data_IF_575445893783
#
_entry.id   IF_575445893783
#
_cell.length_a   1.000
_cell.length_b   1.000
_cell.length_c   1.000
_cell.angle_alpha   90.00
_cell.angle_beta   90.00
_cell.angle_gamma   90.00
#
_symmetry.space_group_name_H-M   'P 1'
#
loop_
_entity.id
_entity.type
_entity.pdbx_description
1 polymer ?
#
# COMPACT_ATOMS: atom_id res chain seq x y z
N UNK A 1 0.68 -28.34 -2.07
CA UNK A 1 0.79 -27.18 -3.58
C UNK A 1 0.19 -27.69 -4.30
N UNK A 2 -0.07 -28.50 -5.21
CA UNK A 2 -0.69 -28.59 -5.83
C UNK A 2 -2.32 -28.20 -5.68
N UNK A 3 -2.35 -28.06 -5.25
CA UNK A 3 -4.08 -28.42 -4.29
C UNK A 3 -4.22 -26.29 -4.48
N UNK A 4 -2.98 -25.94 -3.69
CA UNK A 4 -3.73 -24.69 -4.06
C UNK A 4 -3.06 -23.99 -5.73
N UNK A 5 -2.43 -25.03 -6.63
CA UNK A 5 -2.15 -24.19 -7.63
C UNK A 5 -3.92 -24.50 -8.50
N UNK A 6 -4.79 -25.45 -8.05
CA UNK A 6 -5.87 -25.81 -8.55
C UNK A 6 -6.76 -24.34 -7.70
N UNK A 7 -6.69 -24.30 -6.64
CA UNK A 7 -7.39 -22.98 -6.31
C UNK A 7 -6.99 -21.71 -7.04
N UNK A 8 -5.73 -21.43 -7.45
CA UNK A 8 -5.54 -20.49 -8.32
C UNK A 8 -6.05 -20.78 -9.39
N UNK A 9 -5.96 -21.60 -10.05
CA UNK A 9 -6.72 -21.62 -11.48
C UNK A 9 -8.18 -21.76 -10.95
N UNK A 10 -8.81 -22.52 -10.50
CA UNK A 10 -10.71 -21.97 -9.89
C UNK A 10 -10.98 -20.68 -9.34
N UNK A 11 -9.53 -19.66 -8.83
CA UNK A 11 -10.10 -18.75 -8.69
C UNK A 11 -10.16 -18.70 -7.30
N UNK A 12 -10.36 -19.68 -6.63
CA UNK A 12 -10.65 -19.42 -4.97
C UNK A 12 -10.06 -19.10 -3.97
N UNK A 13 -8.51 -18.60 -4.56
CA UNK A 13 -7.39 -18.08 -3.33
C UNK A 13 -7.85 -16.59 -3.19
N UNK A 14 -7.35 -15.86 -1.96
CA UNK A 14 -7.31 -14.98 -1.68
C UNK A 14 -6.04 -14.00 -2.54
N UNK A 15 -5.97 -12.75 -2.54
CA UNK A 15 -4.74 -12.15 -2.89
C UNK A 15 -3.57 -12.32 -2.62
N UNK A 16 -3.58 -12.84 -0.92
CA UNK A 16 -1.85 -12.90 -0.33
C UNK A 16 -1.80 -14.47 -0.79
N UNK A 17 -2.51 -15.57 -0.53
CA UNK A 17 -2.30 -16.67 -1.07
C UNK A 17 -2.08 -16.65 -2.44
N UNK A 18 -3.00 -15.75 -3.43
CA UNK A 18 -2.56 -15.94 -4.85
C UNK A 18 -1.05 -15.46 -4.75
N UNK A 19 -0.96 -14.53 -4.43
CA UNK A 19 0.54 -13.54 -4.68
C UNK A 19 1.66 -14.52 -4.09
N UNK A 20 1.63 -15.55 -2.82
CA UNK A 20 2.75 -16.53 -2.43
C UNK A 20 2.86 -17.53 -3.24
N UNK A 21 1.59 -18.49 -4.32
CA UNK A 21 1.52 -19.10 -5.24
C UNK A 21 2.26 -18.77 -6.44
N UNK A 22 1.77 -18.03 -6.76
CA UNK A 22 2.49 -16.90 -8.70
C UNK A 22 3.96 -17.15 -8.24
N UNK A 23 4.38 -16.26 -7.12
CA UNK A 23 5.93 -16.54 -6.10
C UNK A 23 6.67 -17.54 -6.19
N UNK A 24 6.00 -18.82 -6.06
CA UNK A 24 6.48 -19.83 -6.18
C UNK A 24 6.88 -20.72 -7.30
N UNK A 25 5.20 -20.38 -8.46
CA UNK A 25 5.27 -20.77 -9.54
C UNK A 25 7.17 -20.63 -10.41
N UNK A 26 7.08 -19.75 -10.37
CA UNK A 26 8.84 -18.96 -11.36
C UNK A 26 10.03 -19.63 -10.61
N UNK A 27 9.54 -20.26 -9.14
CA UNK A 27 10.68 -20.72 -8.47
C UNK A 27 10.70 -22.39 -8.76
N UNK A 28 9.51 -23.19 -8.07
CA UNK A 28 9.57 -24.32 -8.39
C UNK A 28 8.98 -24.69 -10.06
N UNK A 29 9.87 -26.01 -10.15
CA UNK A 29 10.07 -26.38 -11.97
C UNK A 29 8.78 -26.92 -11.79
N UNK A 30 8.66 -28.20 -10.34
CA UNK A 30 7.79 -29.25 -10.90
C UNK A 30 6.46 -28.68 -10.75
N UNK A 31 5.93 -27.52 -9.98
CA UNK A 31 5.03 -26.92 -9.75
C UNK A 31 4.95 -26.41 -11.18
N UNK A 32 5.12 -25.73 -11.88
CA UNK A 32 5.48 -25.11 -13.46
C UNK A 32 5.33 -26.18 -14.38
N UNK A 33 5.71 -27.67 -14.60
CA UNK A 33 5.65 -28.57 -15.02
C UNK A 33 3.99 -28.77 -14.80
N UNK A 34 3.75 -29.10 -13.78
CA UNK A 34 2.42 -29.37 -13.22
C UNK A 34 0.99 -28.40 -13.96
N UNK A 35 1.40 -26.88 -13.93
CA UNK A 35 0.40 -26.23 -14.35
C UNK A 35 0.49 -26.46 -15.93
N UNK A 36 1.48 -26.40 -16.80
CA UNK A 36 1.85 -27.16 -17.95
C UNK A 36 0.74 -28.13 -18.00
N UNK A 37 0.95 -29.34 -17.67
CA UNK A 37 0.59 -30.46 -18.23
C UNK A 37 -0.92 -30.33 -18.15
N UNK A 38 -1.44 -29.42 -17.01
CA UNK A 38 -3.35 -29.28 -17.21
C UNK A 38 -3.26 -28.44 -17.87
N UNK A 39 -2.70 -27.46 -18.43
CA UNK A 39 -3.09 -26.44 -19.40
C UNK A 39 -3.27 -27.08 -20.94
N UNK A 40 -2.31 -28.37 -21.12
CA UNK A 40 -2.07 -28.68 -22.26
C UNK A 40 -3.55 -29.55 -22.47
N UNK A 41 -3.78 -30.33 -21.28
CA UNK A 41 -4.78 -31.08 -21.14
C UNK A 41 -5.94 -30.17 -21.53
N UNK A 42 -6.44 -29.26 -21.16
CA UNK A 42 -7.71 -28.33 -21.35
C UNK A 42 -7.67 -27.63 -22.71
N UNK A 43 -6.29 -27.31 -23.13
CA UNK A 43 -6.51 -26.96 -24.36
C UNK A 43 -6.82 -28.07 -25.46
N UNK A 44 -6.52 -29.06 -25.54
CA UNK A 44 -7.04 -30.66 -26.15
C UNK A 44 -8.70 -30.72 -25.52
N UNK A 45 -8.69 -30.28 -24.59
CA UNK A 45 -10.54 -30.61 -24.50
C UNK A 45 -11.36 -29.77 -25.18
N UNK A 46 -10.92 -28.41 -24.94
CA UNK A 46 -11.24 -27.64 -25.65
C UNK A 46 -11.24 -27.13 -27.43
N UNK A 47 -10.57 -28.47 -27.58
CA UNK A 47 -10.09 -27.70 -29.47
C UNK A 47 -9.37 -26.87 -29.72
N UNK A 48 -8.60 -26.28 -28.86
CA UNK A 48 -7.88 -24.62 -28.71
C UNK A 48 -6.91 -24.85 -30.18
N UNK A 49 -6.52 -24.18 -30.44
CA UNK A 49 -5.63 -24.13 -31.76
C UNK A 49 -3.71 -24.28 -31.45
N UNK A 50 -3.15 -25.30 -31.83
CA UNK A 50 -2.22 -25.52 -31.67
C UNK A 50 -0.57 -24.59 -31.61
N UNK A 51 -0.35 -23.70 -31.19
CA UNK A 51 0.37 -22.88 -31.20
C UNK A 51 1.88 -22.82 -31.23
N UNK A 52 2.68 -22.66 -32.49
CA UNK A 52 4.03 -22.69 -32.98
C UNK A 52 4.91 -23.18 -31.81
N UNK A 53 6.08 -24.25 -31.87
CA UNK A 53 6.58 -24.40 -30.28
C UNK A 53 7.13 -22.98 -29.57
N UNK A 54 7.91 -22.36 -30.60
CA UNK A 54 8.47 -21.23 -29.77
C UNK A 54 7.58 -19.80 -30.05
N UNK A 55 6.62 -20.26 -29.68
CA UNK A 55 5.31 -19.05 -29.23
C UNK A 55 5.61 -18.59 -28.01
N UNK A 56 5.59 -19.14 -26.85
CA UNK A 56 5.83 -18.90 -25.73
C UNK A 56 7.11 -17.84 -25.69
N UNK A 57 8.15 -18.71 -25.85
CA UNK A 57 9.66 -18.26 -26.12
C UNK A 57 9.58 -16.83 -26.69
N UNK A 58 8.72 -16.48 -27.79
CA UNK A 58 8.91 -14.76 -28.77
C UNK A 58 7.78 -14.20 -28.43
N UNK A 59 6.95 -14.96 -26.96
CA UNK A 59 6.08 -13.94 -26.78
C UNK A 59 6.81 -12.83 -25.34
N UNK A 60 7.33 -14.15 -24.58
CA UNK A 60 8.10 -13.72 -23.71
C UNK A 60 9.45 -12.65 -23.71
N UNK A 61 9.94 -12.93 -24.60
CA UNK A 61 11.07 -12.19 -25.60
C UNK A 61 10.81 -10.23 -25.45
N UNK A 62 9.39 -10.61 -26.21
CA UNK A 62 8.59 -9.18 -26.88
C UNK A 62 8.01 -8.86 -25.22
N UNK A 63 7.37 -9.17 -24.59
CA UNK A 63 6.77 -8.70 -23.26
C UNK A 63 7.80 -8.47 -22.30
N UNK A 64 9.29 -8.59 -22.62
CA UNK A 64 10.03 -8.55 -21.49
C UNK A 64 10.97 -6.87 -22.13
N UNK A 65 10.62 -6.71 -23.22
CA UNK A 65 11.25 -5.53 -24.21
C UNK A 65 10.23 -4.32 -24.22
N UNK A 66 8.95 -4.97 -23.77
CA UNK A 66 8.06 -3.45 -23.52
C UNK A 66 8.33 -2.87 -22.57
N UNK A 67 8.34 -1.48 -22.68
CA UNK A 67 8.44 -0.93 -21.42
C UNK A 67 7.73 -1.24 -20.41
N UNK A 68 7.78 -1.21 -18.99
CA UNK A 68 6.78 -2.15 -18.14
C UNK A 68 6.08 -0.08 -17.70
N UNK A 69 5.22 0.37 -17.82
CA UNK A 69 4.41 1.24 -17.70
C UNK A 69 3.49 1.25 -16.27
N UNK A 70 4.61 1.36 -14.86
CA UNK A 70 4.00 1.64 -13.64
C UNK A 70 3.39 2.67 -13.13
N UNK A 71 2.09 2.13 -13.13
CA UNK A 71 0.95 3.18 -12.82
C UNK A 71 1.33 4.41 -11.99
N UNK A 72 1.23 4.95 -11.56
CA UNK A 72 2.02 6.27 -10.95
C UNK A 72 2.20 6.09 -9.51
N UNK A 73 0.55 5.27 -9.10
CA UNK A 73 0.51 5.27 -7.72
C UNK A 73 1.20 3.86 -7.15
N UNK A 74 1.41 3.23 -7.86
CA UNK A 74 2.72 2.14 -7.30
C UNK A 74 3.73 2.53 -7.41
N UNK A 75 4.83 3.63 -8.07
CA UNK A 75 5.54 3.59 -7.70
C UNK A 75 5.64 5.10 -6.15
N UNK A 76 4.43 5.80 -5.96
CA UNK A 76 4.03 6.59 -4.77
C UNK A 76 4.34 5.89 -3.20
N UNK A 77 3.13 4.80 -3.66
CA UNK A 77 2.94 3.19 -2.46
C UNK A 77 4.68 2.95 -2.34
N UNK A 78 5.45 2.45 -3.28
CA UNK A 78 6.83 2.17 -2.84
C UNK A 78 7.84 3.73 -2.12
N UNK A 79 7.92 4.01 -2.88
CA UNK A 79 8.36 5.19 -1.86
C UNK A 79 7.80 5.88 -0.93
N UNK A 80 6.48 5.80 -0.02
CA UNK A 80 5.74 6.12 1.10
C UNK A 80 6.81 5.37 1.77
N UNK A 81 6.40 3.89 1.31
CA UNK A 81 6.97 2.67 2.16
C UNK A 81 8.29 2.88 2.85
N UNK A 82 8.94 3.09 1.97
CA UNK A 82 10.34 3.32 2.04
C UNK A 82 11.20 4.87 3.09
N UNK A 83 9.76 5.83 3.14
CA UNK A 83 10.35 7.25 3.63
C UNK A 83 9.88 6.40 5.17
N UNK A 84 8.60 6.06 5.59
CA UNK A 84 8.46 5.80 6.75
C UNK A 84 9.45 5.00 6.94
N UNK A 85 9.82 3.93 6.73
CA UNK A 85 10.70 3.14 6.75
C UNK A 85 12.11 3.42 7.82
N UNK A 86 12.32 4.42 6.98
CA UNK A 86 13.62 5.48 7.62
C UNK A 86 13.11 6.34 8.17
N UNK A 87 11.80 7.09 8.39
CA UNK A 87 11.74 8.15 9.43
C UNK A 87 11.33 7.84 11.12
N UNK A 88 11.01 6.21 10.71
CA UNK A 88 10.28 5.75 12.49
C UNK A 88 11.61 6.12 13.00
N UNK A 89 12.69 5.22 12.65
CA UNK A 89 14.15 5.86 14.17
C UNK A 89 14.64 7.10 14.29
N UNK A 90 14.48 7.96 12.96
CA UNK A 90 14.54 9.14 13.93
C UNK A 90 13.83 10.06 14.80
N UNK A 91 12.26 9.97 14.64
CA UNK A 91 11.65 10.27 15.32
C UNK A 91 11.67 10.28 17.13
N UNK A 92 11.79 8.89 17.15
CA UNK A 92 12.57 8.67 18.65
C UNK A 92 13.40 9.34 18.74
N UNK A 93 14.64 9.49 18.28
CA UNK A 93 15.70 10.37 18.82
C UNK A 93 15.12 11.49 19.28
N UNK A 94 14.69 12.40 18.79
CA UNK A 94 14.32 13.62 18.40
C UNK A 94 13.57 14.16 20.32
N UNK A 95 12.49 12.80 19.89
CA UNK A 95 11.67 13.19 21.68
C UNK A 95 12.45 13.31 22.70
N UNK A 96 13.89 12.42 22.85
CA UNK A 96 14.63 12.43 23.87
C UNK A 96 15.55 13.74 23.83
N UNK A 97 16.10 14.29 23.13
CA UNK A 97 16.36 15.64 22.90
C UNK A 97 15.53 16.86 23.35
N UNK A 98 14.34 16.90 23.06
CA UNK A 98 13.44 17.77 23.37
C UNK A 98 13.87 17.93 25.20
N UNK A 99 13.81 16.35 25.40
CA UNK A 99 13.30 16.84 27.26
C UNK A 99 14.51 17.30 27.38
N UNK A 100 15.63 16.89 27.19
CA UNK A 100 17.21 17.20 27.31
C UNK A 100 17.55 18.80 27.79
N UNK A 101 17.09 19.13 26.27
CA UNK A 101 17.19 20.72 26.48
C UNK A 101 16.03 22.12 27.31
N UNK A 102 14.64 21.09 27.45
CA UNK A 102 13.83 21.64 28.46
C UNK A 102 14.12 21.70 29.83
N UNK A 103 14.47 20.62 30.42
CA UNK A 103 15.38 20.30 31.66
C UNK A 103 16.64 20.85 31.99
N UNK A 104 17.63 21.40 31.07
CA UNK A 104 18.65 22.17 30.99
C UNK A 104 18.11 23.70 31.23
N UNK A 105 17.40 23.86 30.61
CA UNK A 105 16.59 25.60 30.57
C UNK A 105 15.79 26.08 32.17
N UNK A 106 14.85 24.85 32.47
CA UNK A 106 14.35 25.26 33.71
C UNK A 106 15.48 25.43 34.61
N UNK A 107 16.54 24.34 34.44
CA UNK A 107 17.50 24.61 35.86
C UNK A 107 18.57 25.79 35.45
N UNK A 108 18.83 26.40 34.97
CA UNK A 108 19.37 28.30 34.23
C UNK A 108 18.07 28.78 34.82
N UNK A 109 17.12 28.82 34.32
CA UNK A 109 16.11 29.63 34.36
C UNK A 109 15.76 30.40 35.70
N UNK A 110 15.81 29.28 36.90
CA UNK A 110 15.68 29.22 38.58
C UNK A 110 16.82 30.60 39.00
N UNK A 111 17.41 31.28 37.95
CA UNK A 111 18.28 32.87 38.62
C UNK A 111 17.67 33.86 38.18
N UNK A 112 16.63 34.33 37.15
CA UNK A 112 15.80 35.48 36.67
C UNK A 112 14.41 35.63 37.09
N UNK A 113 14.01 36.83 38.17
CA UNK A 113 12.99 37.14 38.18
C UNK A 113 11.50 36.73 38.78
N UNK A 114 11.28 37.45 39.53
CA UNK A 114 9.45 36.82 40.46
C UNK A 114 9.11 38.24 41.10
N UNK A 115 8.22 38.50 41.47
CA UNK A 115 7.10 38.10 39.84
C UNK A 115 5.90 39.48 40.26
N UNK A 116 4.55 39.56 39.39
CA UNK A 116 3.61 39.95 39.71
C UNK A 116 2.22 39.34 39.65
N UNK A 117 1.10 39.40 40.64
CA UNK A 117 -0.24 38.71 40.86
C UNK A 117 -1.81 39.24 40.50
N UNK A 118 -2.22 38.21 39.81
CA UNK A 118 -3.61 38.43 39.04
C UNK A 118 -3.57 38.83 37.44
N UNK A 119 -4.74 38.10 36.76
CA UNK A 119 -5.43 37.20 37.02
C UNK A 119 -6.15 36.45 35.47
N UNK A 120 -7.02 35.76 35.57
CA UNK A 120 -7.38 34.41 35.88
C UNK A 120 -7.26 33.46 34.91
N UNK A 121 -6.56 32.37 35.14
CA UNK A 121 -7.28 31.46 34.03
C UNK A 121 -8.11 30.66 34.05
N UNK A 122 -8.93 31.26 33.42
CA UNK A 122 -10.20 30.33 33.28
C UNK A 122 -10.15 28.90 33.00
N UNK A 123 -11.01 28.48 33.35
CA UNK A 123 -11.25 26.74 33.20
C UNK A 123 -12.43 26.59 33.03
N UNK A 124 -12.81 27.11 31.56
CA UNK A 124 -13.62 26.20 30.89
C UNK A 124 -13.12 25.64 29.66
N UNK A 125 -13.77 24.14 30.16
CA UNK A 125 -13.86 23.04 28.77
C UNK A 125 -15.42 23.50 27.93
N UNK A 126 -14.98 23.68 26.84
CA UNK A 126 -16.09 22.73 25.87
C UNK A 126 -15.92 22.98 24.61
N UNK A 127 -16.55 21.95 24.00
CA UNK A 127 -15.82 21.30 22.59
C UNK A 127 -15.73 22.40 21.52
N UNK A 128 -14.39 21.99 20.79
CA UNK A 128 -14.44 22.11 19.19
C UNK A 128 -15.88 21.11 18.80
N UNK A 129 -16.81 21.71 18.58
CA UNK A 129 -17.95 21.51 17.95
C UNK A 129 -17.49 21.84 16.65
N UNK A 130 -16.37 20.31 15.97
CA UNK A 130 -16.49 20.25 14.57
C UNK A 130 -18.12 19.86 14.05
N UNK A 131 -18.54 20.98 13.54
CA UNK A 131 -20.07 20.72 13.44
C UNK A 131 -20.76 19.60 12.46
N UNK A 132 -21.04 18.86 13.00
CA UNK A 132 -21.84 17.46 12.65
C UNK A 132 -22.66 17.81 11.14
N UNK A 133 -21.82 18.06 10.27
CA UNK A 133 -22.59 18.21 9.09
C UNK A 133 -23.99 17.68 8.45
N UNK A 134 -25.50 18.16 8.88
CA UNK A 134 -26.39 17.52 8.99
C UNK A 134 -26.21 16.75 7.21
N UNK A 135 -25.68 16.87 6.30
CA UNK A 135 -25.60 16.13 5.06
C UNK A 135 -24.33 14.88 4.96
N UNK A 136 -23.42 15.67 5.79
CA UNK A 136 -22.41 14.39 5.90
C UNK A 136 -22.91 13.01 6.94
N UNK A 137 -23.54 13.37 7.75
CA UNK A 137 -24.49 12.57 9.12
C UNK A 137 -25.29 11.56 8.42
N UNK A 138 -26.38 12.60 7.40
CA UNK A 138 -27.57 11.62 6.25
C UNK A 138 -26.88 10.68 5.12
N UNK A 139 -25.71 11.38 4.78
CA UNK A 139 -24.76 10.45 3.88
C UNK A 139 -24.14 9.42 4.41
N UNK A 140 -23.42 9.54 5.71
CA UNK A 140 -22.84 8.39 6.66
C UNK A 140 -24.18 7.11 6.71
N UNK A 141 -25.53 7.79 7.18
CA UNK A 141 -26.45 6.87 7.30
C UNK A 141 -27.02 6.84 6.12
N UNK A 142 -26.78 6.75 5.32
CA UNK A 142 -27.50 6.77 3.82
C UNK A 142 -26.63 5.38 2.82
N UNK A 143 -25.44 6.00 3.29
CA UNK A 143 -24.18 4.95 2.81
C UNK A 143 -24.29 3.51 3.77
N UNK A 144 -24.75 3.94 5.24
CA UNK A 144 -24.55 2.53 6.06
C UNK A 144 -26.16 1.70 5.36
N UNK A 145 -27.20 2.16 5.21
CA UNK A 145 -28.55 1.30 5.29
C UNK A 145 -28.37 1.05 3.08
N UNK A 146 -27.37 1.69 2.46
CA UNK A 146 -27.50 1.14 1.26
C UNK A 146 -26.14 0.42 1.09
N UNK A 147 -25.67 -0.02 2.35
CA UNK A 147 -24.06 -0.72 2.13
C UNK A 147 -24.57 -1.92 1.61
N UNK A 148 -25.61 -2.57 2.21
CA UNK A 148 -25.96 -4.25 2.19
C UNK A 148 -26.76 -4.89 0.72
N UNK A 149 -26.72 -3.40 -0.46
CA UNK A 149 -26.72 -4.13 -1.67
C UNK A 149 -25.47 -3.59 -2.44
N UNK A 150 -24.34 -3.84 -1.61
CA UNK A 150 -23.18 -3.24 -2.69
C UNK A 150 -21.99 -4.66 -2.34
N UNK A 151 -22.75 -5.92 -3.14
CA UNK A 151 -21.94 -6.75 -3.08
C UNK A 151 -20.53 -6.86 -3.75
N UNK A 152 -19.80 -6.31 -3.49
CA UNK A 152 -18.38 -5.66 -4.56
C UNK A 152 -17.24 -5.12 -2.95
N UNK A 153 -16.25 -6.42 -3.79
CA UNK A 153 -14.86 -6.49 -2.90
C UNK A 153 -14.39 -5.32 -3.01
N UNK A 154 -14.27 -4.58 -3.59
CA UNK A 154 -13.16 -3.37 -3.68
C UNK A 154 -13.78 -2.30 -2.67
N UNK A 155 -14.26 -1.65 -2.02
CA UNK A 155 -15.17 -0.65 -0.97
C UNK A 155 -13.90 -0.03 -0.17
N UNK A 156 -12.37 -0.01 -0.79
CA UNK A 156 -11.64 -0.01 0.28
C UNK A 156 -10.42 0.94 -0.10
N UNK A 157 -10.06 1.56 -0.86
CA UNK A 157 -8.72 1.90 -1.59
C UNK A 157 -9.28 3.54 -2.21
N UNK A 158 -8.94 4.84 -1.33
CA UNK A 158 -8.82 5.95 -2.14
C UNK A 158 -8.06 6.34 -3.31
N UNK A 159 -7.92 6.82 -4.23
CA UNK A 159 -7.13 7.54 -5.66
C UNK A 159 -6.71 8.33 -5.54
N UNK A 160 -5.29 8.13 -5.77
CA UNK A 160 -4.43 9.57 -5.84
C UNK A 160 -3.47 9.87 -7.10
N UNK A 161 -3.50 10.44 -7.91
CA UNK A 161 -2.46 10.81 -9.48
C UNK A 161 -1.13 11.54 -8.71
N UNK A 162 -0.64 11.37 -10.15
CA UNK A 162 0.70 12.37 -10.17
C UNK A 162 2.07 11.84 -11.35
N UNK A 163 2.34 12.65 -12.42
CA UNK A 163 3.27 12.36 -13.47
C UNK A 163 4.64 12.91 -12.94
N UNK A 164 5.90 13.02 -13.67
CA UNK A 164 7.14 12.85 -13.46
C UNK A 164 8.02 13.57 -14.96
N UNK A 165 9.30 14.15 -14.33
CA UNK A 165 10.34 14.42 -15.52
C UNK A 165 11.69 14.21 -14.79
N UNK A 166 12.77 13.87 -15.53
CA UNK A 166 14.32 14.07 -15.51
C UNK A 166 15.59 14.73 -16.69
N UNK A 167 16.41 14.81 -16.21
CA UNK A 167 17.59 14.07 -16.35
C UNK A 167 18.70 14.62 -15.09
N UNK A 168 19.90 14.50 -15.39
CA UNK A 168 21.11 13.68 -16.00
C UNK A 168 22.64 13.75 -15.07
N UNK A 169 23.17 13.09 -15.70
CA UNK A 169 24.94 12.99 -15.01
C UNK A 169 25.86 12.59 -16.84
N UNK A 170 27.21 13.12 -16.37
CA UNK A 170 28.47 12.50 -17.15
C UNK A 170 29.36 11.48 -16.27
N UNK A 171 30.06 11.16 -16.32
CA UNK A 171 31.57 10.43 -15.83
C UNK A 171 32.56 10.63 -16.54
N UNK A 172 34.07 10.73 -15.70
CA UNK A 172 34.90 10.07 -16.16
C UNK A 172 35.31 8.72 -15.95
#
# INVERSE_FOLDING_TARGET
MKEHLSALIDSELDTAASTTVLAQLGNDSELNQSLNDWQLISDAMHDHPILSPDFMARFSARLAAEPIVLAPGALNKRKRSFLKRALVPLSAAASIAFVGVASWQAYSGMRATLPAPGAPMAIEQMASNDTVNPDAARIQDYLVAHREDAGSPFAGQDMVSISYQAPQRQHQ
#
